data_IF_078398018852
#
_entry.id   IF_078398018852
#
_cell.length_a   1.000
_cell.length_b   1.000
_cell.length_c   1.000
_cell.angle_alpha   90.00
_cell.angle_beta   90.00
_cell.angle_gamma   90.00
#
_symmetry.space_group_name_H-M   'P 1'
#
loop_
_entity.id
_entity.type
_entity.pdbx_description
1 polymer ?
#
# COMPACT_ATOMS: atom_id res chain seq x y z
N UNK A 1 0.08 0.16 115.20
CA UNK A 1 1.62 0.85 114.99
C UNK A 1 2.49 0.05 114.56
N UNK A 2 3.01 0.07 112.87
CA UNK A 2 2.89 0.96 112.18
C UNK A 2 2.78 0.90 110.91
N UNK A 3 2.08 1.46 110.00
CA UNK A 3 1.91 1.44 108.55
C UNK A 3 2.95 1.54 107.95
N UNK A 4 3.81 0.48 106.64
CA UNK A 4 4.70 1.14 105.87
C UNK A 4 4.36 0.18 104.68
N UNK A 5 3.71 0.80 103.88
CA UNK A 5 3.34 0.99 102.44
C UNK A 5 4.43 1.03 101.63
N UNK A 6 4.99 -0.06 101.46
CA UNK A 6 5.69 0.41 100.05
C UNK A 6 5.57 0.11 99.08
N UNK A 7 5.61 1.53 98.31
CA UNK A 7 5.17 2.19 97.06
C UNK A 7 6.67 1.33 96.04
N UNK A 8 6.26 0.77 95.26
CA UNK A 8 7.61 0.68 94.49
C UNK A 8 6.79 1.68 93.16
N UNK A 9 7.55 2.26 92.67
CA UNK A 9 6.87 3.00 91.52
C UNK A 9 7.04 2.05 90.38
N UNK A 10 6.42 2.28 89.47
CA UNK A 10 6.00 1.99 88.21
C UNK A 10 6.87 2.81 87.28
N UNK A 11 8.19 2.03 87.10
CA UNK A 11 8.50 2.89 85.98
C UNK A 11 8.03 2.46 84.44
N UNK A 12 7.21 3.23 83.67
CA UNK A 12 6.55 3.23 82.53
C UNK A 12 7.81 3.49 81.59
N UNK A 13 8.56 3.03 81.42
CA UNK A 13 9.49 3.37 80.25
C UNK A 13 8.77 3.56 78.76
N UNK A 14 8.44 4.71 78.83
CA UNK A 14 7.73 5.24 77.25
C UNK A 14 9.27 4.72 76.26
N UNK A 15 9.10 3.96 75.32
CA UNK A 15 9.85 3.85 74.28
C UNK A 15 9.82 4.84 73.58
N UNK A 16 9.77 6.11 73.44
CA UNK A 16 9.38 6.95 72.16
C UNK A 16 10.14 5.82 70.99
N UNK A 17 9.44 5.36 70.07
CA UNK A 17 9.85 4.73 68.66
C UNK A 17 9.58 5.83 67.70
N UNK A 18 10.29 6.32 67.52
CA UNK A 18 10.34 7.23 66.68
C UNK A 18 10.33 6.82 65.17
N UNK A 19 8.85 6.59 64.57
CA UNK A 19 8.59 5.76 63.71
C UNK A 19 8.76 6.96 62.20
N UNK A 20 9.79 6.62 61.15
CA UNK A 20 10.22 7.69 60.75
C UNK A 20 9.42 7.43 59.30
N UNK A 21 8.47 8.32 58.69
CA UNK A 21 7.92 7.60 57.82
C UNK A 21 8.93 7.08 56.58
N UNK A 22 8.87 6.12 56.14
CA UNK A 22 9.67 5.05 54.94
C UNK A 22 9.13 5.55 53.63
N UNK A 23 9.28 6.78 52.89
CA UNK A 23 9.13 7.37 51.79
C UNK A 23 10.45 6.50 50.66
N UNK A 24 10.26 6.41 49.79
CA UNK A 24 11.23 5.37 48.80
C UNK A 24 11.36 6.53 48.02
N UNK A 25 11.17 7.56 47.75
CA UNK A 25 11.37 9.12 47.37
C UNK A 25 11.10 8.69 45.05
N UNK A 26 10.15 7.70 45.16
CA UNK A 26 10.08 6.94 44.01
C UNK A 26 8.46 7.22 43.36
N UNK A 27 8.08 7.67 42.63
CA UNK A 27 6.88 7.94 41.74
C UNK A 27 6.79 7.44 40.52
N UNK A 28 5.83 7.15 39.58
CA UNK A 28 5.70 6.50 38.08
C UNK A 28 4.38 6.93 37.77
N UNK A 29 4.58 6.99 36.74
CA UNK A 29 3.24 7.42 35.87
C UNK A 29 3.54 6.26 34.23
N UNK A 30 1.84 6.56 33.97
CA UNK A 30 1.54 5.61 32.40
C UNK A 30 1.86 6.56 31.65
N UNK A 31 2.78 6.13 30.71
CA UNK A 31 2.59 6.84 28.98
C UNK A 31 2.41 6.09 27.91
N UNK A 32 1.20 6.25 26.97
CA UNK A 32 1.24 5.32 25.93
C UNK A 32 0.96 5.96 24.73
N UNK A 33 1.90 4.97 24.05
CA UNK A 33 2.31 5.15 22.66
C UNK A 33 1.33 4.11 21.46
N UNK A 34 0.74 5.08 20.51
CA UNK A 34 -0.01 4.46 19.53
C UNK A 34 0.62 4.57 18.23
N UNK A 35 0.57 3.81 16.95
CA UNK A 35 1.05 3.59 15.83
C UNK A 35 0.22 2.83 15.35
N UNK A 36 -0.80 3.54 14.00
CA UNK A 36 -1.35 2.92 13.75
C UNK A 36 -1.30 2.13 12.70
N UNK A 37 -2.72 1.42 12.18
CA UNK A 37 -2.42 0.83 10.86
C UNK A 37 -2.87 1.48 9.78
N UNK A 38 -1.84 1.81 8.57
CA UNK A 38 -2.35 2.64 7.72
C UNK A 38 -1.95 1.78 6.40
N UNK A 39 -3.28 1.63 5.32
CA UNK A 39 -3.05 1.09 4.05
C UNK A 39 -3.95 2.25 3.46
N UNK A 40 -3.51 3.18 2.56
CA UNK A 40 -3.60 4.19 1.40
C UNK A 40 -2.63 3.78 0.02
N UNK A 41 -3.91 3.96 -0.94
CA UNK A 41 -3.19 3.94 -1.61
C UNK A 41 -3.79 5.20 -2.98
N UNK A 42 -2.54 5.39 -3.86
CA UNK A 42 -3.44 6.49 -5.05
C UNK A 42 -2.77 6.15 -6.34
N UNK A 43 -3.45 6.36 -7.08
CA UNK A 43 -3.17 6.43 -8.46
C UNK A 43 -3.08 8.21 -9.09
N UNK A 44 -1.70 8.67 -9.36
CA UNK A 44 -1.30 10.13 -9.28
C UNK A 44 -0.28 10.12 -10.94
N UNK A 45 -0.55 11.41 -11.32
CA UNK A 45 -0.52 12.18 -12.42
C UNK A 45 0.34 13.99 -12.54
N UNK A 46 1.36 13.96 -13.71
CA UNK A 46 1.30 15.54 -13.63
C UNK A 46 0.05 15.88 -14.75
N UNK A 47 -0.63 15.29 -15.69
CA UNK A 47 -1.61 15.35 -16.64
C UNK A 47 -3.21 14.95 -16.16
N UNK A 48 -2.80 13.81 -16.42
CA UNK A 48 -4.67 13.45 -15.91
C UNK A 48 -4.64 11.87 -15.33
N UNK A 49 -5.58 11.44 -14.65
CA UNK A 49 -5.73 9.87 -14.30
C UNK A 49 -6.47 9.68 -15.42
N UNK A 50 -7.45 10.10 -16.26
CA UNK A 50 -7.68 8.92 -17.37
C UNK A 50 -6.32 9.20 -18.71
N UNK A 51 -6.06 7.84 -19.08
CA UNK A 51 -5.97 7.99 -19.99
C UNK A 51 -5.89 6.97 -21.55
N UNK A 52 -5.32 7.83 -22.40
CA UNK A 52 -5.88 6.71 -23.93
C UNK A 52 -4.92 5.74 -24.36
N UNK A 53 -5.07 5.02 -24.98
CA UNK A 53 -4.29 4.23 -26.18
C UNK A 53 -5.08 4.36 -27.12
N UNK A 54 -4.69 4.59 -28.40
CA UNK A 54 -5.33 4.83 -29.73
C UNK A 54 -4.48 4.01 -30.78
N UNK A 55 -4.94 2.96 -31.20
CA UNK A 55 -4.42 2.00 -32.64
C UNK A 55 -4.07 2.94 -33.79
N UNK A 56 -3.06 3.27 -34.42
CA UNK A 56 -2.95 4.14 -35.87
C UNK A 56 -3.58 3.37 -37.46
N UNK A 57 -3.88 4.55 -37.57
CA UNK A 57 -5.25 3.45 -39.36
C UNK A 57 -4.15 3.45 -40.11
N UNK A 58 -3.79 2.64 -40.76
CA UNK A 58 -2.70 2.75 -42.16
C UNK A 58 -3.31 4.08 -43.16
N UNK A 59 -2.36 4.53 -43.81
CA UNK A 59 -1.91 5.46 -44.70
C UNK A 59 -2.16 4.80 -46.22
N UNK A 60 -1.73 3.12 -46.44
CA UNK A 60 -1.77 3.20 -47.81
C UNK A 60 -3.54 1.53 -47.97
N UNK A 61 -4.13 1.47 -49.03
CA UNK A 61 -4.68 0.44 -49.22
C UNK A 61 -3.87 -0.74 -48.99
N UNK A 62 -4.27 -1.77 -48.41
CA UNK A 62 -3.80 -3.09 -48.09
C UNK A 62 -2.49 -3.70 -46.91
N UNK A 63 -2.26 -2.00 -46.12
CA UNK A 63 -1.37 -1.86 -44.69
C UNK A 63 -2.66 -2.22 -43.88
N UNK A 64 -1.80 -2.81 -42.71
CA UNK A 64 -2.99 -2.81 -41.14
C UNK A 64 -2.78 -1.87 -40.28
N UNK A 65 -3.52 -1.83 -39.56
CA UNK A 65 -4.32 -1.21 -38.33
C UNK A 65 -2.81 -1.50 -37.47
N UNK A 66 -1.83 -0.05 -36.72
CA UNK A 66 -0.83 -0.94 -35.68
C UNK A 66 -1.24 -0.72 -34.30
N UNK A 67 -1.03 -1.50 -33.83
CA UNK A 67 -1.33 -1.62 -32.51
C UNK A 67 0.22 -1.38 -31.18
N UNK A 68 0.56 -0.51 -31.46
CA UNK A 68 2.17 -0.07 -31.04
C UNK A 68 2.10 1.02 -29.77
N UNK A 69 0.77 1.77 -29.26
CA UNK A 69 0.74 2.83 -28.31
C UNK A 69 1.15 2.23 -26.89
N UNK A 70 1.45 3.26 -26.16
CA UNK A 70 1.74 3.23 -24.95
C UNK A 70 1.63 4.68 -23.99
N UNK A 71 1.74 4.25 -22.73
CA UNK A 71 1.17 5.78 -21.81
C UNK A 71 1.75 5.18 -20.34
N UNK A 72 2.55 6.09 -20.19
CA UNK A 72 3.48 5.96 -18.80
C UNK A 72 3.01 7.51 -17.79
N UNK A 73 2.02 7.90 -17.95
CA UNK A 73 1.70 9.11 -17.19
C UNK A 73 1.27 8.80 -16.06
N UNK A 74 0.69 7.61 -15.23
CA UNK A 74 0.55 7.63 -14.35
C UNK A 74 1.78 6.80 -13.43
N UNK A 75 1.27 7.13 -11.83
CA UNK A 75 2.23 6.94 -10.88
C UNK A 75 0.94 6.04 -9.51
N UNK A 76 1.61 4.51 -9.21
CA UNK A 76 1.36 4.52 -7.88
C UNK A 76 1.84 4.70 -6.58
N UNK A 77 1.00 5.62 -6.15
CA UNK A 77 1.51 5.88 -4.87
C UNK A 77 0.82 5.30 -3.72
N UNK A 78 1.49 4.85 -2.39
CA UNK A 78 0.87 4.37 -0.86
C UNK A 78 1.47 4.76 -0.31
N UNK A 79 0.91 4.18 1.43
CA UNK A 79 1.20 4.31 2.46
C UNK A 79 0.72 3.40 3.15
N UNK A 80 2.18 2.94 3.75
CA UNK A 80 1.65 1.42 4.55
C UNK A 80 2.46 1.19 6.06
N UNK A 81 1.42 0.92 6.99
CA UNK A 81 1.88 0.68 7.94
C UNK A 81 1.42 -0.76 8.39
N UNK A 82 2.40 -1.68 8.97
CA UNK A 82 1.89 -3.24 9.00
C UNK A 82 2.41 -3.81 10.04
N UNK A 83 1.64 -4.56 10.82
CA UNK A 83 2.15 -5.16 11.83
C UNK A 83 3.35 -6.57 12.01
N UNK A 84 3.64 -6.86 13.10
CA UNK A 84 4.77 -7.68 12.62
C UNK A 84 4.23 -8.93 11.70
N UNK A 85 5.28 -9.66 11.10
CA UNK A 85 5.54 -10.23 9.88
C UNK A 85 4.32 -10.44 9.08
N UNK A 86 3.44 -9.37 8.89
CA UNK A 86 2.62 -8.55 8.21
C UNK A 86 3.34 -7.84 6.54
N UNK A 87 3.14 -8.37 5.57
CA UNK A 87 3.52 -8.00 4.40
C UNK A 87 1.58 -7.27 3.28
N UNK A 88 1.82 -6.52 2.68
CA UNK A 88 0.74 -6.90 1.49
C UNK A 88 1.26 -6.33 0.08
N UNK A 89 0.08 -6.40 -0.80
CA UNK A 89 0.30 -6.95 -2.28
C UNK A 89 -0.28 -5.34 -2.63
N UNK A 90 -0.25 -5.05 -4.03
CA UNK A 90 -1.02 -4.89 -5.06
C UNK A 90 -1.63 -5.44 -6.06
N UNK A 91 -2.15 -5.57 -6.19
CA UNK A 91 -3.26 -6.39 -7.81
C UNK A 91 -3.81 -5.01 -8.61
N UNK A 92 -3.88 -5.48 -9.90
CA UNK A 92 -4.09 -4.78 -10.60
C UNK A 92 -5.54 -5.50 -11.49
N UNK A 93 -6.77 -4.95 -11.91
CA UNK A 93 -7.71 -5.17 -12.63
C UNK A 93 -8.66 -4.96 -13.28
N UNK A 94 -9.26 -5.03 -14.51
CA UNK A 94 -10.27 -4.29 -15.76
C UNK A 94 -11.58 -5.21 -14.34
N UNK A 95 -12.28 -3.54 -13.80
CA UNK A 95 -13.45 -3.97 -13.11
C UNK A 95 -14.66 -3.49 -13.84
N UNK A 96 -14.70 -2.96 -14.95
CA UNK A 96 -15.71 -2.66 -15.64
C UNK A 96 -14.90 -2.28 -16.89
N UNK A 97 -16.16 -2.89 -18.38
CA UNK A 97 -15.65 -2.62 -19.49
C UNK A 97 -14.78 -4.01 -19.63
N UNK A 98 -14.79 -4.25 -21.21
CA UNK A 98 -13.86 -5.74 -21.83
C UNK A 98 -12.54 -5.34 -22.75
N UNK A 99 -11.64 -5.36 -22.70
CA UNK A 99 -10.60 -5.32 -23.71
C UNK A 99 -10.99 -5.74 -25.21
N UNK A 100 -11.73 -4.98 -26.31
CA UNK A 100 -12.05 -5.65 -27.71
C UNK A 100 -11.18 -7.00 -27.96
N UNK A 101 -11.77 -7.10 -29.11
CA UNK A 101 -11.41 -8.68 -29.38
C UNK A 101 -10.27 -8.61 -30.75
N UNK A 102 -8.95 -9.06 -30.68
CA UNK A 102 -8.32 -9.05 -31.49
C UNK A 102 -6.84 -8.34 -30.80
N UNK A 103 -6.97 -7.63 -29.80
CA UNK A 103 -5.69 -6.93 -28.92
C UNK A 103 -5.48 -7.40 -27.60
N UNK A 104 -4.69 -7.18 -26.88
CA UNK A 104 -3.94 -7.59 -25.84
C UNK A 104 -3.46 -5.98 -25.24
N UNK A 105 -3.99 -6.21 -24.41
CA UNK A 105 -4.08 -4.43 -23.14
C UNK A 105 -2.84 -5.02 -21.96
N UNK A 106 -2.07 -4.75 -21.82
CA UNK A 106 -0.70 -4.86 -20.97
C UNK A 106 -0.64 -3.53 -20.21
N UNK A 107 -0.02 -3.80 -18.72
CA UNK A 107 0.49 -2.93 -17.61
C UNK A 107 1.74 -3.98 -16.70
N UNK A 108 3.02 -2.65 -16.57
CA UNK A 108 3.81 -3.03 -15.59
C UNK A 108 4.09 -1.85 -15.19
N UNK A 109 4.92 -2.41 -13.86
CA UNK A 109 5.24 -1.47 -13.12
C UNK A 109 6.40 -1.12 -12.72
N UNK A 110 7.14 0.30 -12.98
CA UNK A 110 8.51 0.13 -12.95
C UNK A 110 9.31 0.10 -11.89
N UNK A 111 10.76 0.24 -11.37
CA UNK A 111 11.19 -0.37 -10.21
C UNK A 111 10.79 1.57 -9.60
N UNK A 112 10.99 1.48 -8.29
CA UNK A 112 10.53 2.44 -7.06
C UNK A 112 11.12 3.21 -7.44
N UNK A 113 10.50 4.55 -7.76
CA UNK A 113 11.29 6.51 -7.51
C UNK A 113 10.48 7.22 -6.39
N UNK A 114 11.41 7.90 -6.21
CA UNK A 114 11.05 8.72 -5.04
C UNK A 114 11.98 8.78 -3.95
N UNK A 115 11.52 9.78 -3.21
CA UNK A 115 12.54 10.35 -1.69
C UNK A 115 11.57 9.40 -0.05
N UNK A 116 10.83 8.61 -0.63
CA UNK A 116 10.08 7.79 0.68
C UNK A 116 10.54 6.69 1.17
N UNK A 117 10.36 6.46 1.95
CA UNK A 117 11.13 5.31 2.98
C UNK A 117 10.61 4.24 3.06
N UNK A 118 11.10 2.92 3.32
CA UNK A 118 10.71 1.49 3.92
C UNK A 118 10.54 0.51 2.96
N UNK A 119 10.19 -0.57 3.02
CA UNK A 119 9.83 -1.31 2.14
C UNK A 119 9.04 -1.88 1.09
N UNK A 120 9.35 -0.96 -0.25
CA UNK A 120 8.50 -1.15 -1.74
C UNK A 120 8.34 -1.75 -2.08
N UNK A 121 8.25 -3.24 -1.42
CA UNK A 121 8.02 -4.55 -2.36
C UNK A 121 8.81 -4.76 -3.89
N UNK A 122 8.71 -6.00 -4.19
CA UNK A 122 9.13 -6.18 -5.81
C UNK A 122 7.85 -6.03 -6.90
N UNK A 123 8.07 -5.56 -7.58
CA UNK A 123 7.56 -5.61 -8.68
C UNK A 123 7.19 -6.99 -9.90
N UNK A 124 6.12 -6.82 -10.47
CA UNK A 124 6.19 -8.10 -10.97
C UNK A 124 7.10 -8.36 -12.48
N UNK A 125 7.94 -9.27 -12.67
CA UNK A 125 8.94 -9.51 -13.12
C UNK A 125 8.55 -9.11 -15.07
N UNK A 126 7.39 -9.55 -15.49
CA UNK A 126 6.59 -9.90 -16.43
C UNK A 126 5.47 -8.76 -16.77
N UNK A 127 5.10 -8.15 -17.69
CA UNK A 127 4.13 -7.16 -17.77
C UNK A 127 2.82 -8.03 -17.68
N UNK A 128 1.63 -7.35 -16.62
CA UNK A 128 0.19 -8.21 -16.72
C UNK A 128 -0.61 -8.02 -17.61
N UNK A 129 -0.85 -9.36 -18.35
CA UNK A 129 -2.31 -9.08 -19.31
C UNK A 129 -3.36 -8.74 -18.86
N UNK A 130 -3.82 -8.20 -19.26
CA UNK A 130 -5.42 -7.33 -18.41
C UNK A 130 -7.07 -8.02 -19.10
N UNK A 131 -6.75 -8.87 -20.38
CA UNK A 131 -7.91 -9.27 -20.85
C UNK A 131 -8.90 -9.92 -20.56
N UNK A 132 -8.56 -10.57 -18.90
CA UNK A 132 -9.27 -11.84 -18.53
C UNK A 132 -10.05 -11.19 -16.80
N UNK A 133 -10.36 -9.53 -16.81
CA UNK A 133 -10.62 -9.25 -15.68
C UNK A 133 -10.32 -9.99 -14.36
N UNK A 134 -9.32 -10.74 -14.36
CA UNK A 134 -8.40 -11.62 -13.15
C UNK A 134 -7.62 -10.44 -12.31
N UNK A 135 -7.84 -10.13 -11.03
CA UNK A 135 -6.62 -9.24 -10.21
C UNK A 135 -5.78 -10.16 -9.98
N UNK A 136 -4.44 -9.59 -10.59
CA UNK A 136 -3.14 -10.08 -10.55
C UNK A 136 -2.12 -9.15 -9.97
N UNK A 137 -1.31 -9.64 -9.03
CA UNK A 137 -0.28 -8.61 -8.06
C UNK A 137 0.30 -8.26 -9.30
N UNK A 138 0.62 -7.01 -9.56
CA UNK A 138 1.89 -6.26 -9.53
C UNK A 138 2.81 -5.69 -9.00
N UNK A 139 2.61 -5.47 -7.73
CA UNK A 139 4.14 -5.48 -6.54
C UNK A 139 3.44 -6.36 -5.08
N UNK A 140 4.57 -6.64 -4.75
CA UNK A 140 4.42 -7.96 -3.66
C UNK A 140 5.07 -7.71 -2.11
N UNK A 141 5.41 -7.63 -1.31
CA UNK A 141 5.74 -7.63 -0.18
C UNK A 141 6.01 -6.41 0.45
N UNK A 142 4.92 -5.49 -0.28
CA UNK A 142 5.20 -4.15 0.73
C UNK A 142 5.10 -4.24 2.39
N UNK A 143 6.13 -3.72 2.51
CA UNK A 143 6.26 -3.41 4.27
C UNK A 143 5.52 -2.16 4.91
N UNK A 144 5.85 -1.70 6.04
CA UNK A 144 5.85 -0.06 6.41
C UNK A 144 6.69 0.25 5.48
N UNK A 145 5.89 1.41 5.03
CA UNK A 145 6.56 2.43 3.52
C UNK A 145 5.70 3.36 3.42
N UNK A 146 6.23 4.72 2.81
CA UNK A 146 5.71 5.10 2.33
C UNK A 146 6.31 6.18 0.95
N UNK A 147 5.60 5.84 -0.06
CA UNK A 147 6.31 5.94 -1.63
C UNK A 147 6.81 8.40 -1.56
N UNK A 148 6.04 8.89 -0.66
CA UNK A 148 5.71 10.39 -1.25
C UNK A 148 4.44 10.28 -1.97
N UNK A 149 4.26 11.72 -2.15
CA UNK A 149 2.87 12.45 -3.36
C UNK A 149 3.14 13.13 -4.56
N UNK A 150 2.26 12.90 -5.23
CA UNK A 150 2.21 12.51 -6.56
C UNK A 150 2.96 12.21 -7.92
N UNK A 151 3.18 12.35 -9.15
CA UNK A 151 4.21 11.95 -9.61
C UNK A 151 5.45 12.21 -9.82
N UNK A 152 6.49 10.92 -9.92
CA UNK A 152 7.60 10.61 -9.71
C UNK A 152 7.88 10.39 -7.84
N UNK A 153 6.46 9.74 -7.58
CA UNK A 153 6.86 9.12 -6.55
C UNK A 153 6.00 7.78 -6.61
N UNK A 154 6.89 6.79 -6.33
CA UNK A 154 6.12 5.59 -6.25
C UNK A 154 7.09 4.67 -7.25
N UNK A 155 5.67 4.16 -7.85
CA UNK A 155 5.95 2.93 -9.13
C UNK A 155 5.31 3.82 -10.40
N UNK A 156 5.97 4.01 -11.44
CA UNK A 156 4.99 4.74 -13.05
C UNK A 156 4.55 3.41 -13.29
N UNK A 157 3.61 3.43 -13.83
CA UNK A 157 2.77 2.55 -14.38
C UNK A 157 2.63 3.07 -15.71
N UNK A 158 3.10 1.55 -16.62
CA UNK A 158 3.10 1.58 -18.34
C UNK A 158 2.08 0.72 -18.64
N UNK A 159 1.11 1.41 -19.76
CA UNK A 159 -0.01 0.62 -20.36
C UNK A 159 0.37 0.12 -21.80
N UNK A 160 0.43 -0.33 -22.50
CA UNK A 160 0.45 -0.96 -23.78
C UNK A 160 -0.71 -1.75 -24.71
N UNK A 161 -1.62 -1.40 -25.49
CA UNK A 161 -1.85 -2.17 -26.29
C UNK A 161 -1.25 -2.82 -27.80
N UNK A 162 -1.32 -4.31 -28.26
CA UNK A 162 -0.51 -5.10 -29.19
C UNK A 162 -1.85 -5.93 -29.97
N UNK A 163 -1.73 -6.24 -30.76
CA UNK A 163 -2.52 -6.88 -31.31
C UNK A 163 -1.97 -8.12 -30.69
N UNK A 164 -3.43 -9.10 -30.60
CA UNK A 164 -3.54 -10.23 -29.93
C UNK A 164 -2.70 -11.59 -30.77
N UNK A 165 -2.39 -12.21 -30.22
CA UNK A 165 -1.38 -13.44 -31.04
C UNK A 165 -2.30 -14.74 -31.05
N UNK A 166 -3.71 -14.31 -30.70
CA UNK A 166 -4.86 -15.45 -30.79
C UNK A 166 -5.09 -15.83 -32.36
N UNK A 167 -5.38 -17.20 -32.76
CA UNK A 167 -5.60 -17.42 -34.04
C UNK A 167 -7.03 -16.16 -33.98
N UNK A 168 -7.00 -15.57 -35.76
CA UNK A 168 -7.68 -14.68 -36.38
C UNK A 168 -7.90 -13.57 -35.79
N UNK A 169 -6.71 -13.02 -34.58
CA UNK A 169 -7.25 -11.60 -33.82
C UNK A 169 -7.51 -10.74 -34.59
N UNK A 170 -6.67 -10.74 -35.87
CA UNK A 170 -7.27 -9.20 -37.11
C UNK A 170 -8.18 -9.03 -37.25
N UNK A 171 -8.91 -10.88 -37.65
CA UNK A 171 -9.92 -10.51 -38.46
C UNK A 171 -11.26 -10.14 -37.61
N UNK A 172 -11.16 -10.38 -36.04
CA UNK A 172 -11.53 -10.13 -34.92
C UNK A 172 -12.27 -8.73 -34.88
N UNK A 173 -11.35 -7.82 -35.55
CA UNK A 173 -11.22 -6.49 -34.62
C UNK A 173 -12.33 -5.38 -35.31
N UNK A 174 -13.23 -4.97 -34.23
CA UNK A 174 -14.36 -4.57 -34.88
C UNK A 174 -14.20 -2.84 -34.01
N UNK A 175 -14.47 -2.08 -34.88
CA UNK A 175 -14.44 -0.42 -34.66
C UNK A 175 -15.40 0.48 -33.94
N UNK A 176 -16.85 -0.71 -33.44
CA UNK A 176 -17.59 -0.22 -32.79
C UNK A 176 -17.53 -0.73 -31.42
N UNK A 177 -16.63 -1.51 -31.14
CA UNK A 177 -16.17 -1.93 -30.24
C UNK A 177 -14.99 -1.19 -29.36
N UNK A 178 -14.24 -0.25 -29.68
CA UNK A 178 -14.03 0.79 -29.05
C UNK A 178 -14.79 0.97 -27.73
N UNK A 179 -14.03 1.30 -26.30
CA UNK A 179 -14.48 1.06 -25.28
C UNK A 179 -13.59 2.04 -24.48
N UNK A 180 -14.29 2.25 -23.29
CA UNK A 180 -13.63 2.65 -21.99
C UNK A 180 -13.75 1.70 -20.66
N UNK A 181 -12.28 1.48 -20.60
CA UNK A 181 -12.48 0.40 -19.19
C UNK A 181 -11.93 1.52 -17.66
N UNK A 182 -12.38 0.42 -16.97
CA UNK A 182 -11.91 1.11 -15.14
C UNK A 182 -10.81 -0.35 -15.01
N UNK A 183 -9.90 0.36 -14.89
CA UNK A 183 -8.89 -0.68 -13.82
C UNK A 183 -8.80 0.07 -12.75
N UNK A 184 -9.00 -1.15 -11.97
CA UNK A 184 -8.76 -0.52 -10.43
C UNK A 184 -7.00 -1.75 -9.95
N UNK A 185 -6.61 -0.67 -8.81
CA UNK A 185 -5.26 -1.14 -8.22
C UNK A 185 -5.92 -1.38 -6.66
N UNK A 186 -5.53 -2.38 -6.23
CA UNK A 186 -5.84 -2.54 -4.71
C UNK A 186 -4.53 -3.10 -3.99
N UNK A 187 -4.58 -2.40 -2.92
CA UNK A 187 -3.65 -2.85 -1.91
C UNK A 187 -4.04 -3.28 -0.82
N UNK A 188 -3.86 -5.20 -0.22
CA UNK A 188 -4.44 -5.79 0.54
C UNK A 188 -3.20 -6.50 1.75
N UNK A 189 -3.32 -6.85 2.12
CA UNK A 189 -2.51 -7.78 3.22
C UNK A 189 -2.13 -9.23 2.81
N UNK A 190 -1.20 -9.51 2.96
CA UNK A 190 -1.18 -10.83 2.64
C UNK A 190 -1.44 -12.00 3.08
#
# INVERSE_FOLDING_TARGET
MKITKLLFATVLFIATSSAFAQDTEKDAHLLSIGIPQVALLDIESTAAKAISLKATAPTEAGEKVEFNQSNSDLWLNYSSIVGNESSRAITVQITDGDVPNGIDLTVSANKYEGDGEGTMGEIAENSIVLNNKKATNIIKGIGSAYTGNGAKKGHNLTYRITQSDNKDAYANLNFDESTTLTITYTLSDN
#
